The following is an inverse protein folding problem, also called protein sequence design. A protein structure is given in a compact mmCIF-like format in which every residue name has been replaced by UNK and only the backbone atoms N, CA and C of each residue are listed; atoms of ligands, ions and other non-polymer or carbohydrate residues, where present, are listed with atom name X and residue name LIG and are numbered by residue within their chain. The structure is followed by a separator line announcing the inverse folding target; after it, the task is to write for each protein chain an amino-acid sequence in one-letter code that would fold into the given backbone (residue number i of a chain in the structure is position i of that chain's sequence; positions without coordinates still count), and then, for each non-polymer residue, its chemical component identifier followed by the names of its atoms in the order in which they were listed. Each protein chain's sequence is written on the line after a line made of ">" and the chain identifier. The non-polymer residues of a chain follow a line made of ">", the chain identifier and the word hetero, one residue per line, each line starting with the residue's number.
data_IF_253181500320
#
_entry.id   IF_253181500320
#
_cell.length_a   1.000
_cell.length_b   1.000
_cell.length_c   1.000
_cell.angle_alpha   90.00
_cell.angle_beta   90.00
_cell.angle_gamma   90.00
#
_symmetry.space_group_name_H-M   'P 1'
#
loop_
_entity.id
_entity.type
_entity.pdbx_description
1 polymer ?
#
# COMPACT_ATOMS: atom_id res chain seq x y z
N UNK A 1 44.60 47.47 -11.42
CA UNK A 1 44.47 46.47 -10.67
C UNK A 1 43.41 45.98 -10.63
N UNK A 2 42.45 44.71 -11.15
CA UNK A 2 41.40 44.74 -11.34
C UNK A 2 41.11 43.15 -10.54
N UNK A 3 40.17 43.71 -9.39
CA UNK A 3 39.57 42.58 -8.45
C UNK A 3 38.52 41.66 -9.05
N UNK A 4 38.70 40.73 -9.04
CA UNK A 4 37.43 39.85 -10.08
C UNK A 4 36.73 38.99 -9.00
N UNK A 5 35.54 39.68 -8.76
CA UNK A 5 34.91 38.66 -7.98
C UNK A 5 34.18 37.65 -8.18
N UNK A 6 34.38 37.23 -7.25
CA UNK A 6 33.67 35.36 -7.56
C UNK A 6 31.95 35.66 -7.04
N UNK A 7 31.20 35.24 -7.96
CA UNK A 7 29.74 34.97 -7.30
C UNK A 7 29.71 33.24 -7.50
N UNK A 8 29.62 33.39 -6.52
CA UNK A 8 29.22 32.01 -5.34
C UNK A 8 27.70 32.03 -5.76
N UNK A 9 27.07 31.21 -7.26
CA UNK A 9 25.87 30.66 -6.99
C UNK A 9 25.36 29.91 -6.11
N UNK A 10 24.80 29.74 -5.07
CA UNK A 10 24.36 28.60 -4.20
C UNK A 10 23.05 28.21 -4.51
N UNK A 11 23.49 27.08 -4.89
CA UNK A 11 22.21 26.17 -5.84
C UNK A 11 21.45 25.73 -4.96
N UNK A 12 20.76 26.21 -4.18
CA UNK A 12 19.43 25.89 -3.16
C UNK A 12 18.84 24.51 -3.89
N UNK A 13 19.03 23.11 -3.96
CA UNK A 13 18.63 21.83 -3.95
C UNK A 13 17.36 21.64 -3.37
N UNK A 14 16.43 21.71 -3.81
CA UNK A 14 15.25 21.45 -2.38
C UNK A 14 15.29 19.92 -2.52
N UNK A 15 15.59 19.78 -1.75
CA UNK A 15 15.49 17.87 -1.38
C UNK A 15 14.32 18.06 -0.85
N UNK A 16 13.42 17.10 -1.51
CA UNK A 16 12.44 16.45 -1.31
C UNK A 16 12.56 15.39 -0.39
N UNK A 17 12.40 15.76 1.18
CA UNK A 17 12.74 14.72 2.38
C UNK A 17 11.72 13.71 2.08
N UNK A 18 12.37 12.50 1.83
CA UNK A 18 11.31 11.36 1.50
C UNK A 18 10.56 11.04 3.09
N UNK A 19 9.43 11.59 2.86
CA UNK A 19 8.29 11.41 3.87
C UNK A 19 7.49 10.05 4.27
N UNK A 20 7.36 9.30 5.51
CA UNK A 20 6.22 8.38 5.47
C UNK A 20 4.79 9.03 5.32
N UNK A 21 4.35 7.92 4.53
CA UNK A 21 2.97 8.16 4.06
C UNK A 21 1.90 7.41 4.91
N UNK A 22 1.27 8.07 6.18
CA UNK A 22 0.60 7.48 6.84
C UNK A 22 -0.64 7.11 5.82
N UNK A 23 -1.21 5.71 5.88
CA UNK A 23 -2.00 4.82 4.99
C UNK A 23 -3.45 4.29 6.37
N UNK A 24 -3.18 4.16 7.45
CA UNK A 24 -4.54 4.40 8.55
C UNK A 24 -3.68 4.86 9.69
N UNK A 25 -4.38 5.19 10.97
CA UNK A 25 -4.02 5.44 12.04
C UNK A 25 -2.86 4.43 12.57
N UNK A 26 -1.69 4.92 13.00
CA UNK A 26 -0.20 4.19 13.56
C UNK A 26 0.41 3.12 12.65
N UNK A 27 0.03 3.33 11.08
CA UNK A 27 0.36 2.39 10.47
C UNK A 27 1.09 3.56 8.96
N UNK A 28 2.25 3.52 8.87
CA UNK A 28 3.10 4.49 7.62
C UNK A 28 3.35 3.88 6.63
N UNK A 29 3.48 4.10 5.19
CA UNK A 29 4.28 3.40 4.45
C UNK A 29 5.00 3.68 4.54
N UNK A 30 6.34 3.17 3.36
CA UNK A 30 7.45 3.42 3.04
C UNK A 30 7.89 2.56 1.94
N UNK A 31 8.35 3.29 0.80
CA UNK A 31 8.91 2.98 -0.84
C UNK A 31 10.37 3.02 -0.76
N UNK A 32 10.79 1.22 -1.14
CA UNK A 32 12.10 1.52 -1.23
C UNK A 32 12.94 2.78 -2.20
N UNK A 33 13.73 3.59 -2.29
CA UNK A 33 14.25 4.69 -3.04
C UNK A 33 13.52 5.92 -3.12
N UNK A 34 12.55 5.35 -2.38
CA UNK A 34 12.03 6.86 -1.79
C UNK A 34 12.39 7.46 -0.41
N UNK A 35 12.92 6.56 0.44
CA UNK A 35 12.95 6.53 1.87
C UNK A 35 14.48 5.96 2.07
N UNK A 36 15.02 6.73 3.24
CA UNK A 36 16.23 5.81 4.21
C UNK A 36 15.91 5.12 5.58
N UNK A 37 17.34 4.60 5.47
CA UNK A 37 17.13 3.70 7.00
C UNK A 37 16.76 4.82 8.22
N UNK A 38 16.99 6.05 7.87
CA UNK A 38 16.51 7.08 8.73
C UNK A 38 15.41 7.10 9.18
N UNK A 39 14.60 7.54 7.68
CA UNK A 39 13.14 7.63 7.76
C UNK A 39 12.45 5.92 8.33
N UNK A 40 13.00 5.25 8.01
CA UNK A 40 12.42 3.56 8.13
C UNK A 40 12.59 4.11 9.17
N UNK A 41 13.62 4.44 10.38
CA UNK A 41 13.39 4.08 11.86
C UNK A 41 12.84 5.17 12.67
N UNK A 42 12.75 6.37 11.70
CA UNK A 42 11.52 6.90 12.27
C UNK A 42 9.91 6.59 12.39
N UNK A 43 10.01 6.12 11.26
CA UNK A 43 8.56 5.56 10.84
C UNK A 43 8.12 4.90 12.30
N UNK A 44 9.69 3.61 12.24
CA UNK A 44 8.80 2.89 13.19
C UNK A 44 8.86 3.33 15.04
N UNK A 45 8.96 4.63 15.19
CA UNK A 45 9.37 5.54 16.37
C UNK A 45 7.61 5.62 16.61
N UNK A 46 7.42 6.29 16.16
CA UNK A 46 5.70 6.49 15.54
C UNK A 46 4.44 5.58 15.55
N UNK A 47 5.12 3.99 14.80
CA UNK A 47 3.79 3.16 14.52
C UNK A 47 4.41 1.93 13.91
N UNK A 48 3.44 1.49 13.32
CA UNK A 48 3.82 0.25 12.33
C UNK A 48 4.37 1.30 11.15
N UNK A 49 4.89 0.10 10.29
CA UNK A 49 5.54 0.36 9.22
C UNK A 49 4.91 -0.65 7.46
N UNK A 50 4.40 -0.01 6.48
CA UNK A 50 4.63 -1.28 5.28
C UNK A 50 5.72 -0.70 4.69
N UNK A 51 6.49 -1.24 4.24
CA UNK A 51 7.71 -1.18 3.61
C UNK A 51 7.70 -2.38 2.33
N UNK A 52 7.84 -0.92 0.93
CA UNK A 52 7.33 -1.94 0.27
C UNK A 52 8.75 -1.87 -0.82
N UNK A 53 9.37 -3.05 -1.18
CA UNK A 53 10.07 -3.18 -1.84
C UNK A 53 9.82 -4.31 -3.03
N UNK A 54 8.95 -3.69 -3.48
CA UNK A 54 8.52 -4.49 -4.55
C UNK A 54 8.72 -3.80 -6.41
N UNK A 55 9.51 -4.60 -6.75
CA UNK A 55 10.31 -3.87 -8.10
C UNK A 55 11.41 -3.53 -7.59
N UNK A 56 11.79 -3.13 -6.58
CA UNK A 56 12.89 -2.91 -5.88
C UNK A 56 14.48 -3.50 -6.30
N UNK A 57 15.51 -2.57 -6.97
CA UNK A 57 16.41 -2.90 -7.04
C UNK A 57 17.19 -3.20 -5.66
N UNK A 58 18.54 -3.83 -6.21
CA UNK A 58 19.41 -3.89 -4.69
C UNK A 58 20.11 -2.94 -4.30
N UNK A 59 20.10 -2.04 -4.95
CA UNK A 59 20.43 -0.62 -4.59
C UNK A 59 19.97 -0.15 -3.82
N UNK A 60 18.67 0.25 -4.04
CA UNK A 60 17.25 0.92 -3.29
C UNK A 60 17.06 -0.14 -1.87
N UNK A 61 16.61 -1.20 -2.52
CA UNK A 61 16.30 -1.62 -1.59
C UNK A 61 17.15 -1.86 -0.21
N UNK A 62 18.81 -2.26 0.22
CA UNK A 62 19.89 -2.19 0.46
C UNK A 62 19.44 -1.08 1.41
N UNK A 63 18.97 0.35 1.14
CA UNK A 63 19.18 1.65 1.87
C UNK A 63 17.75 1.31 3.07
N UNK A 64 16.78 0.58 2.84
CA UNK A 64 15.90 0.55 3.99
C UNK A 64 15.92 -1.06 4.56
N UNK A 65 16.68 -1.74 4.12
CA UNK A 65 16.95 -3.31 4.39
C UNK A 65 17.96 -3.00 6.06
N UNK A 66 18.35 -2.47 6.14
CA UNK A 66 19.81 -2.27 6.72
C UNK A 66 18.86 -1.75 8.03
N UNK A 67 17.36 -0.73 8.03
CA UNK A 67 16.58 -0.42 9.13
C UNK A 67 16.00 -1.96 9.64
N UNK A 68 15.31 -2.73 8.89
CA UNK A 68 14.66 -3.99 9.15
C UNK A 68 15.43 -4.80 9.97
N UNK A 69 16.85 -5.16 9.63
CA UNK A 69 17.56 -5.67 10.34
C UNK A 69 18.22 -5.30 11.76
N UNK A 70 18.12 -4.04 12.00
CA UNK A 70 18.38 -3.36 12.77
C UNK A 70 17.13 -3.40 13.86
N UNK A 71 15.72 -3.92 13.20
CA UNK A 71 15.08 -3.90 14.11
C UNK A 71 14.67 -4.77 15.30
N UNK A 72 14.27 -4.56 16.55
CA UNK A 72 14.33 -4.84 17.67
C UNK A 72 13.01 -5.19 17.89
N UNK A 73 12.09 -6.19 17.72
CA UNK A 73 10.76 -6.57 18.35
C UNK A 73 9.92 -5.39 19.20
N UNK A 74 8.60 -5.11 18.88
CA UNK A 74 7.86 -4.18 20.12
C UNK A 74 6.69 -4.93 19.80
N UNK A 75 5.99 -5.02 20.80
CA UNK A 75 5.14 -5.64 21.44
C UNK A 75 3.66 -5.25 20.70
N UNK A 76 4.09 -3.59 20.11
CA UNK A 76 2.94 -2.67 19.43
C UNK A 76 3.23 -2.35 18.44
N UNK A 77 4.27 -2.59 17.59
CA UNK A 77 4.96 -2.76 16.09
C UNK A 77 5.37 -3.53 15.25
N UNK A 78 4.57 -3.20 14.16
CA UNK A 78 4.86 -4.51 13.12
C UNK A 78 5.85 -3.94 12.05
N UNK A 79 6.57 -4.43 11.55
CA UNK A 79 6.79 -4.39 9.97
C UNK A 79 6.25 -5.63 8.81
N UNK A 80 5.45 -4.76 8.28
CA UNK A 80 5.18 -5.41 6.68
C UNK A 80 5.48 -5.10 5.69
N UNK A 81 6.63 -6.52 5.31
CA UNK A 81 6.94 -5.89 3.76
C UNK A 81 6.52 -6.33 2.45
N UNK A 82 6.38 -5.34 1.65
CA UNK A 82 5.65 -5.83 0.37
C UNK A 82 6.84 -6.55 -0.81
N UNK A 83 6.52 -7.92 -1.26
CA UNK A 83 8.10 -8.38 -2.17
C UNK A 83 7.00 -8.43 -3.58
N UNK A 84 7.63 -8.50 -4.89
CA UNK A 84 7.50 -9.17 -5.85
C UNK A 84 8.77 -9.84 -6.57
N UNK A 85 7.82 -10.79 -7.08
CA UNK A 85 9.13 -11.82 -7.97
C UNK A 85 10.06 -10.55 -8.64
N UNK A 86 9.93 -9.72 -9.13
CA UNK A 86 10.72 -8.68 -9.98
C UNK A 86 11.50 -8.18 -8.88
N UNK A 87 11.26 -8.01 -7.14
CA UNK A 87 12.54 -7.85 -6.43
C UNK A 87 13.32 -8.59 -6.52
N UNK A 88 14.69 -7.76 -6.68
CA UNK A 88 15.95 -8.12 -6.74
C UNK A 88 16.00 -9.81 -5.83
N UNK A 89 16.73 -10.30 -6.15
CA UNK A 89 16.90 -11.81 -5.50
C UNK A 89 17.76 -11.52 -4.12
N UNK A 90 18.80 -10.27 -4.55
CA UNK A 90 19.41 -10.43 -3.44
C UNK A 90 18.93 -9.42 -1.86
N UNK A 91 17.96 -8.65 -2.04
CA UNK A 91 16.71 -8.21 -1.41
C UNK A 91 16.21 -9.65 -0.51
N UNK A 92 15.57 -10.13 -2.03
CA UNK A 92 14.72 -11.34 -1.55
C UNK A 92 15.47 -12.21 -0.47
N UNK A 93 17.12 -12.88 -0.74
CA UNK A 93 17.83 -13.58 0.07
C UNK A 93 17.96 -12.99 1.86
N UNK A 94 18.05 -11.35 1.85
CA UNK A 94 18.17 -10.93 2.95
C UNK A 94 16.86 -10.84 3.72
N UNK A 95 15.72 -11.24 3.56
CA UNK A 95 14.66 -11.47 3.96
C UNK A 95 13.95 -13.21 4.00
N UNK A 96 15.06 -13.98 3.45
CA UNK A 96 14.82 -15.10 3.44
C UNK A 96 15.03 -15.87 4.90
N UNK A 97 15.56 -14.84 5.73
CA UNK A 97 15.26 -15.64 7.54
C UNK A 97 14.15 -14.91 8.15
N UNK A 98 13.40 -15.56 9.23
CA UNK A 98 12.81 -15.19 9.56
C UNK A 98 12.98 -13.85 10.73
N UNK A 99 13.18 -12.79 10.36
CA UNK A 99 13.06 -11.35 11.35
C UNK A 99 11.79 -11.15 12.37
N UNK A 100 11.83 -11.52 13.83
CA UNK A 100 10.86 -11.24 14.51
C UNK A 100 10.28 -9.76 13.90
N UNK A 101 8.90 -10.04 14.62
CA UNK A 101 7.76 -8.37 14.29
C UNK A 101 7.97 -8.42 12.87
N UNK A 102 8.66 -8.68 11.95
CA UNK A 102 8.51 -8.78 10.55
C UNK A 102 7.57 -9.67 9.75
N UNK A 103 6.63 -9.62 8.60
CA UNK A 103 5.99 -10.24 8.05
C UNK A 103 5.73 -9.85 6.86
N UNK A 104 6.53 -10.54 5.44
CA UNK A 104 6.55 -10.71 3.96
C UNK A 104 5.18 -11.03 3.54
N UNK A 105 4.93 -10.04 2.82
CA UNK A 105 3.73 -10.16 1.96
C UNK A 105 3.96 -9.84 0.25
N UNK A 106 3.71 -11.02 -0.23
CA UNK A 106 3.80 -10.77 -2.15
C UNK A 106 2.80 -11.43 -2.35
N UNK A 107 2.79 -11.79 -4.04
CA UNK A 107 2.29 -12.51 -5.03
C UNK A 107 3.28 -13.59 -5.18
N UNK A 108 1.99 -14.76 -5.36
CA UNK A 108 2.61 -16.08 -5.37
C UNK A 108 4.10 -15.63 -6.57
N UNK A 109 5.09 -16.94 -5.76
CA UNK A 109 6.45 -17.14 -6.87
C UNK A 109 6.70 -18.56 -6.47
N UNK A 110 7.65 -19.24 -7.26
CA UNK A 110 8.27 -20.09 -7.27
C UNK A 110 9.68 -19.78 -6.63
N UNK A 111 10.18 -18.81 -7.13
CA UNK A 111 11.28 -18.00 -6.47
C UNK A 111 11.84 -17.61 -5.22
N UNK A 112 11.01 -17.95 -4.56
CA UNK A 112 10.70 -16.92 -2.75
C UNK A 112 9.61 -17.55 -2.43
N UNK A 113 9.75 -17.13 -0.65
CA UNK A 113 8.86 -17.80 -0.13
C UNK A 113 8.54 -16.40 0.97
N UNK A 114 6.93 -16.03 0.64
CA UNK A 114 5.85 -14.90 1.56
C UNK A 114 5.97 -15.45 2.62
N UNK A 115 5.70 -15.23 3.75
CA UNK A 115 4.71 -15.61 5.55
C UNK A 115 3.67 -15.26 4.57
N UNK A 116 2.85 -14.53 3.72
CA UNK A 116 1.69 -14.22 3.48
C UNK A 116 1.59 -14.01 2.07
N UNK A 117 1.00 -14.93 1.38
CA UNK A 117 0.50 -15.17 -0.02
C UNK A 117 -1.05 -14.91 -0.65
N UNK A 118 -0.39 -13.12 -1.58
CA UNK A 118 -1.82 -12.40 -1.98
C UNK A 118 -2.22 -13.22 -3.65
N UNK A 119 -3.63 -13.60 -3.55
CA UNK A 119 -4.24 -13.88 -4.80
C UNK A 119 -3.82 -12.58 -5.96
N UNK A 120 -3.16 -12.49 -6.70
CA UNK A 120 -3.45 -11.61 -7.60
C UNK A 120 -2.51 -11.80 -9.19
N UNK A 121 -2.66 -10.74 -10.24
CA UNK A 121 -1.90 -11.12 -11.36
C UNK A 121 -0.91 -10.12 -11.58
N UNK A 122 0.40 -10.78 -12.53
CA UNK A 122 1.14 -9.71 -12.63
C UNK A 122 1.13 -8.36 -13.23
N UNK A 123 -0.13 -8.10 -13.90
CA UNK A 123 -0.51 -6.95 -14.84
C UNK A 123 -1.54 -6.15 -13.64
N UNK A 124 -1.83 -6.86 -12.59
CA UNK A 124 -2.80 -6.30 -11.57
C UNK A 124 -2.12 -5.11 -10.70
N UNK A 125 -0.82 -6.29 -9.91
CA UNK A 125 0.50 -5.49 -9.35
C UNK A 125 0.92 -5.02 -9.65
N UNK A 126 1.77 -4.82 -11.04
CA UNK A 126 2.15 -4.36 -11.92
C UNK A 126 1.66 -2.94 -11.98
N UNK A 127 0.20 -2.41 -12.09
CA UNK A 127 -0.13 -1.77 -13.05
C UNK A 127 -0.81 -0.72 -11.47
N UNK A 128 -0.92 -1.27 -9.73
CA UNK A 128 -1.39 -0.73 -8.98
C UNK A 128 0.48 0.07 -8.50
N UNK A 129 1.16 -0.70 -8.59
CA UNK A 129 2.97 -0.18 -8.86
C UNK A 129 3.44 0.88 -9.55
N UNK A 130 2.75 0.85 -10.73
CA UNK A 130 2.60 2.11 -11.53
C UNK A 130 1.89 3.05 -11.03
N UNK A 131 1.09 3.17 -10.60
CA UNK A 131 -0.25 3.92 -10.22
C UNK A 131 0.42 5.06 -8.30
N UNK A 132 1.67 4.08 -7.96
CA UNK A 132 2.65 4.57 -6.94
C UNK A 132 3.74 5.30 -7.19
N UNK A 133 4.20 4.55 -8.13
CA UNK A 133 4.96 5.53 -9.38
C UNK A 133 4.97 7.02 -9.72
N UNK A 134 3.37 6.95 -10.23
CA UNK A 134 2.96 8.09 -10.56
C UNK A 134 2.16 9.22 -9.13
N UNK A 135 3.05 8.93 -8.03
CA UNK A 135 2.52 9.65 -7.01
C UNK A 135 0.99 9.54 -6.54
N UNK A 136 0.50 8.49 -6.96
CA UNK A 136 -0.91 7.86 -6.66
C UNK A 136 -0.61 7.74 -4.95
N UNK A 137 -1.97 8.56 -4.19
CA UNK A 137 -1.93 7.94 -2.92
C UNK A 137 -2.00 7.00 -2.15
N UNK A 138 -1.28 6.04 -1.57
CA UNK A 138 -0.85 4.73 -1.40
C UNK A 138 -2.70 4.47 -0.46
N UNK A 139 -3.48 5.01 -0.08
CA UNK A 139 -4.78 4.78 0.60
C UNK A 139 -5.76 5.10 -0.42
N UNK A 140 -5.78 5.63 -1.75
CA UNK A 140 -6.47 5.71 -2.66
C UNK A 140 -6.52 4.04 -3.25
N UNK A 141 -4.96 3.61 -3.38
CA UNK A 141 -5.22 2.23 -3.96
C UNK A 141 -5.94 0.95 -3.27
N UNK A 142 -6.04 1.23 -1.55
CA UNK A 142 -6.64 0.18 -0.98
C UNK A 142 -8.70 0.34 -0.90
N UNK A 143 -8.74 -0.71 -1.23
CA UNK A 143 -10.69 -0.23 -1.00
C UNK A 143 -10.95 -0.09 0.52
N UNK A 144 -11.55 1.20 0.41
CA UNK A 144 -12.06 1.66 1.51
C UNK A 144 -13.34 1.04 2.24
N UNK A 145 -13.80 0.31 3.49
CA UNK A 145 -14.84 -0.70 3.56
C UNK A 145 -16.11 -0.38 2.65
N UNK A 146 -16.53 -1.45 1.77
CA UNK A 146 -17.59 -1.73 1.45
C UNK A 146 -18.61 -1.29 2.84
N UNK A 147 -19.34 -0.32 2.75
CA UNK A 147 -20.31 0.36 3.67
C UNK A 147 -21.85 -0.95 2.94
N UNK A 148 -21.89 -1.89 4.05
CA UNK A 148 -22.67 -2.69 3.39
C UNK A 148 -23.65 -2.03 4.07
N UNK A 149 -24.61 -2.02 3.35
CA UNK A 149 -26.24 -1.28 3.38
C UNK A 149 -26.87 -1.88 4.40
N UNK A 150 -27.29 -1.76 5.89
CA UNK A 150 -27.88 -2.74 6.61
C UNK A 150 -29.28 -2.56 5.78
N UNK A 151 -30.08 -3.79 5.69
CA UNK A 151 -30.77 -3.95 5.16
C UNK A 151 -31.49 -3.94 6.66
N UNK A 152 -32.68 -3.40 7.42
CA UNK A 152 -33.02 -2.96 8.51
C UNK A 152 -34.36 -3.80 8.17
N UNK A 153 -33.92 -5.42 9.51
CA UNK A 153 -35.11 -6.37 9.15
C UNK A 153 -36.68 -6.08 9.26
N UNK A 154 -37.11 -5.17 10.02
CA UNK A 154 -38.00 -5.02 10.45
C UNK A 154 -39.03 -4.31 8.69
N UNK A 155 -37.93 -3.70 7.96
CA UNK A 155 -38.48 -3.00 6.38
C UNK A 155 -38.85 -4.48 6.14
N UNK A 156 -38.18 -4.97 6.01
CA UNK A 156 -38.32 -6.75 4.91
C UNK A 156 -38.74 -7.41 5.59
N UNK A 157 -39.91 -7.25 7.06
CA UNK A 157 -41.35 -7.84 7.24
C UNK A 157 -41.68 -7.20 6.72
N UNK A 158 -41.97 -6.03 7.07
CA UNK A 158 -43.15 -4.87 6.67
C UNK A 158 -43.59 -5.68 5.17
N UNK A 159 -42.19 -5.49 4.41
CA UNK A 159 -42.63 -5.76 2.89
C UNK A 159 -43.58 -7.34 2.80
N UNK A 160 -43.16 -7.86 3.50
CA UNK A 160 -43.90 -9.23 2.96
C UNK A 160 -44.85 -9.47 3.65
N UNK A 161 -45.51 -8.55 4.60
CA UNK A 161 -46.85 -8.55 5.38
C UNK A 161 -47.91 -7.29 4.53
N UNK A 162 -47.30 -6.17 3.92
CA UNK A 162 -47.81 -5.66 2.94
C UNK A 162 -48.15 -5.77 1.18
N UNK A 163 -47.25 -6.61 0.70
CA UNK A 163 -47.24 -7.20 -0.60
C UNK A 163 -46.96 -6.07 -1.47
N UNK A 164 -46.14 -5.00 -0.52
CA UNK A 164 -45.71 -3.30 -1.41
C UNK A 164 -44.06 -4.06 -1.44
N UNK A 165 -43.78 -4.57 -2.80
CA UNK A 165 -42.07 -4.14 -2.91
C UNK A 165 -41.71 -2.89 -2.89
N UNK A 166 -40.73 -2.58 -2.23
CA UNK A 166 -40.14 -1.14 -2.28
C UNK A 166 -39.41 -1.44 -3.98
N UNK A 167 -39.51 -0.65 -4.53
CA UNK A 167 -38.98 -0.89 -5.90
C UNK A 167 -37.65 -0.90 -5.96
N UNK A 168 -37.18 -1.92 -6.39
CA UNK A 168 -35.64 -2.15 -6.16
C UNK A 168 -34.81 -1.04 -6.64
N UNK A 169 -33.89 -0.29 -6.21
CA UNK A 169 -33.40 0.89 -6.71
C UNK A 169 -33.22 0.81 -7.83
N UNK A 170 -33.27 1.53 -8.92
CA UNK A 170 -33.76 1.33 -10.31
C UNK A 170 -32.46 0.51 -10.82
N UNK A 171 -32.40 -0.58 -10.82
CA UNK A 171 -31.57 -1.41 -11.92
C UNK A 171 -31.70 -0.66 -13.45
N UNK A 172 -30.89 0.35 -13.19
CA UNK A 172 -30.61 0.72 -14.48
C UNK A 172 -30.92 0.42 -15.62
N UNK A 173 -31.45 -0.06 -16.58
CA UNK A 173 -31.89 -0.18 -17.39
C UNK A 173 -30.86 0.03 -18.36
N UNK A 174 -29.71 -0.83 -18.90
CA UNK A 174 -29.19 -0.62 -20.17
C UNK A 174 -29.97 -0.15 -21.12
N UNK A 175 -30.35 0.64 -21.35
CA UNK A 175 -31.08 0.77 -22.64
C UNK A 175 -29.51 0.88 -23.53
N UNK A 176 -29.97 0.59 -24.34
CA UNK A 176 -29.00 0.28 -25.57
C UNK A 176 -29.37 1.46 -26.58
N UNK A 177 -28.47 2.64 -26.10
CA UNK A 177 -28.66 3.27 -27.49
C UNK A 177 -27.03 3.88 -27.84
N UNK A 178 -26.57 3.59 -28.52
CA UNK A 178 -25.28 3.85 -29.67
C UNK A 178 -25.17 5.31 -29.30
N UNK A 179 -24.27 6.09 -28.76
CA UNK A 179 -23.66 7.33 -28.97
C UNK A 179 -22.78 7.92 -28.08
N UNK A 180 -21.65 8.03 -29.54
CA UNK A 180 -20.34 8.39 -28.97
C UNK A 180 -19.36 8.35 -27.74
N UNK A 181 -18.42 7.67 -27.74
CA UNK A 181 -16.94 8.57 -27.16
C UNK A 181 -17.00 9.65 -26.31
N UNK A 182 -17.23 9.31 -24.85
CA UNK A 182 -16.77 10.87 -23.69
C UNK A 182 -16.12 9.03 -23.11
N UNK A 183 -14.51 9.81 -23.48
CA UNK A 183 -13.47 9.12 -21.99
C UNK A 183 -13.88 9.19 -20.80
N UNK A 184 -14.48 8.28 -20.39
CA UNK A 184 -14.68 8.17 -19.20
C UNK A 184 -13.11 7.62 -18.32
N UNK A 185 -12.70 8.30 -17.40
CA UNK A 185 -11.38 7.71 -17.04
C UNK A 185 -11.10 6.33 -16.07
N UNK A 186 -10.39 5.91 -16.51
CA UNK A 186 -10.04 4.38 -16.30
C UNK A 186 -10.28 4.24 -14.84
N UNK A 187 -10.65 3.61 -13.81
CA UNK A 187 -11.09 3.40 -12.54
C UNK A 187 -9.47 3.00 -11.76
N UNK A 188 -9.11 3.82 -10.86
CA UNK A 188 -7.83 3.86 -10.37
C UNK A 188 -7.89 2.05 -9.80
N UNK A 189 -6.45 1.25 -10.01
CA UNK A 189 -6.55 0.12 -9.85
C UNK A 189 -6.28 -0.42 -8.20
N UNK A 190 -7.32 -1.60 -7.73
CA UNK A 190 -6.88 -2.02 -6.25
C UNK A 190 -5.28 -2.73 -6.34
N UNK A 191 -4.71 -2.31 -5.07
CA UNK A 191 -3.53 -2.91 -4.49
C UNK A 191 -3.66 -3.89 -3.94
N UNK A 192 -4.63 -5.33 -3.91
CA UNK A 192 -4.45 -6.64 -3.46
C UNK A 192 -3.29 -6.58 -2.25
N UNK A 193 -2.17 -6.22 -2.46
CA UNK A 193 -0.71 -6.42 -1.91
C UNK A 193 -1.10 -5.73 -0.68
N UNK A 194 -1.07 -3.98 -0.77
CA UNK A 194 -0.86 -3.11 -0.57
C UNK A 194 -2.36 -3.44 0.77
N UNK A 195 -3.31 -3.75 0.51
CA UNK A 195 -4.62 -3.63 0.49
C UNK A 195 -4.46 -5.35 2.16
N UNK A 196 -3.94 -6.38 1.13
CA UNK A 196 -3.67 -7.28 2.74
C UNK A 196 -3.02 -6.54 3.96
N UNK A 197 -1.76 -5.72 3.43
CA UNK A 197 -0.91 -5.48 4.81
C UNK A 197 -1.80 -4.60 5.99
N UNK A 198 -3.29 -3.56 5.18
CA UNK A 198 -3.50 -2.62 6.05
C UNK A 198 -4.44 -3.48 6.47
N UNK A 199 -5.36 -4.56 5.67
CA UNK A 199 -5.93 -5.56 6.58
C UNK A 199 -5.57 -6.27 7.66
N UNK A 200 -4.30 -7.13 7.75
CA UNK A 200 -3.53 -7.51 9.03
C UNK A 200 -3.25 -6.40 9.96
N UNK A 201 -2.25 -5.50 9.75
CA UNK A 201 -2.14 -4.76 10.43
C UNK A 201 -3.71 -3.92 10.94
N UNK A 202 -4.93 -3.41 11.01
CA UNK A 202 -6.20 -3.48 11.41
C UNK A 202 -6.95 -4.61 12.12
N UNK A 203 -6.15 -6.15 11.88
CA UNK A 203 -7.31 -7.18 12.57
C UNK A 203 -6.05 -7.48 13.70
N UNK A 204 -4.84 -6.84 13.43
CA UNK A 204 -3.92 -6.95 14.88
C UNK A 204 -4.58 -6.21 16.09
N UNK A 205 -4.59 -4.49 15.65
CA UNK A 205 -5.21 -3.69 16.42
C UNK A 205 -6.52 -4.01 17.20
N UNK A 206 -7.29 -4.50 16.50
CA UNK A 206 -8.58 -5.03 16.36
C UNK A 206 -8.69 -6.30 17.43
N UNK A 207 -7.69 -6.95 17.75
CA UNK A 207 -7.20 -8.08 18.14
C UNK A 207 -6.47 -7.65 19.50
N UNK A 208 -5.85 -6.40 19.87
CA UNK A 208 -5.16 -5.39 20.91
C UNK A 208 -3.78 -6.48 21.31
N UNK A 209 -3.38 -6.78 20.01
CA UNK A 209 -1.85 -7.34 19.75
C UNK A 209 -1.21 -6.22 19.18
N UNK A 210 -1.47 -5.03 18.56
CA UNK A 210 -0.59 -3.78 18.50
C UNK A 210 -1.64 -2.68 19.08
#
# INVERSE_FOLDING_TARGET
>A
MKRLGYFLVFALALVVSARAVELSPGLDYLRAGAADSATFAKALETGSVVLDLRYASTKTAAATLSGVKGFRTHPKRIVLVLLSPETSGAARNELSVTIPGCITIGRASADYKTDIIVTTTAEADKRAFDALVADTSPAKLVLENVNKSRFDEATLIHEHETGVETPAPAEAVKSASASETADKPKPLPVDAVLQRAVQIHRGLVALKQL
#
